data_IF_640065826669
#
_entry.id   IF_640065826669
#
_cell.length_a   1.000
_cell.length_b   1.000
_cell.length_c   1.000
_cell.angle_alpha   90.00
_cell.angle_beta   90.00
_cell.angle_gamma   90.00
#
_symmetry.space_group_name_H-M   'P 1'
#
loop_
_entity.id
_entity.type
_entity.pdbx_description
1 polymer ?
#
# COMPACT_ATOMS: atom_id res chain seq x y z
N UNK A 1 12.81 -13.80 -63.17
CA UNK A 1 11.75 -13.76 -62.17
C UNK A 1 12.28 -13.06 -60.89
N UNK A 2 11.77 -11.61 -60.59
CA UNK A 2 12.11 -10.74 -59.72
C UNK A 2 11.87 -11.01 -58.60
N UNK A 3 12.02 -11.50 -57.48
CA UNK A 3 10.67 -11.41 -56.36
C UNK A 3 11.01 -10.51 -55.60
N UNK A 4 9.75 -9.00 -55.77
CA UNK A 4 9.87 -8.10 -55.07
C UNK A 4 8.93 -8.54 -53.56
N UNK A 5 10.24 -7.89 -52.77
CA UNK A 5 10.02 -7.71 -51.31
C UNK A 5 8.87 -6.97 -50.70
N UNK A 6 8.29 -6.79 -49.56
CA UNK A 6 6.92 -7.01 -49.37
C UNK A 6 7.35 -5.40 -48.46
N UNK A 7 7.01 -4.06 -48.25
CA UNK A 7 6.85 -2.68 -47.75
C UNK A 7 6.72 -3.05 -46.04
N UNK A 8 7.27 -3.24 -45.01
CA UNK A 8 7.38 -3.19 -43.83
C UNK A 8 6.55 -1.57 -43.36
N UNK A 9 4.82 -1.92 -43.07
CA UNK A 9 3.99 -0.82 -42.33
C UNK A 9 4.54 -1.02 -40.60
N UNK A 10 4.61 -0.03 -40.38
CA UNK A 10 5.31 0.41 -39.44
C UNK A 10 3.90 0.57 -38.81
N UNK A 11 3.79 -0.25 -37.33
CA UNK A 11 2.72 -0.57 -36.78
C UNK A 11 2.92 0.66 -35.51
N UNK A 12 2.10 1.73 -35.98
CA UNK A 12 1.81 2.94 -34.56
C UNK A 12 1.80 2.10 -33.13
N UNK A 13 2.57 2.49 -32.48
CA UNK A 13 2.34 2.18 -30.76
C UNK A 13 1.32 3.18 -29.66
N UNK A 14 0.24 2.87 -29.60
CA UNK A 14 -0.41 2.98 -29.13
C UNK A 14 -0.60 3.30 -27.74
N UNK A 15 0.67 4.46 -26.90
CA UNK A 15 0.32 4.32 -25.66
C UNK A 15 -0.70 4.98 -24.91
N UNK A 16 -1.41 4.15 -24.49
CA UNK A 16 -2.58 4.17 -23.41
C UNK A 16 -2.07 4.35 -21.96
N UNK A 17 -1.92 5.95 -21.64
CA UNK A 17 -1.32 6.16 -20.60
C UNK A 17 -2.44 7.06 -20.12
N UNK A 18 -3.10 5.83 -19.09
CA UNK A 18 -4.14 6.46 -17.90
C UNK A 18 -3.56 7.27 -17.55
N UNK A 19 -3.49 8.47 -17.39
CA UNK A 19 -3.54 10.01 -16.79
C UNK A 19 -5.09 9.92 -15.38
N UNK A 20 -4.58 9.71 -14.35
CA UNK A 20 -5.21 9.87 -13.44
C UNK A 20 -5.65 11.36 -13.61
N UNK A 21 -6.57 11.33 -13.17
CA UNK A 21 -7.24 12.90 -13.15
C UNK A 21 -6.74 13.23 -12.12
N UNK A 22 -6.06 15.24 -12.31
CA UNK A 22 -5.49 15.77 -11.69
C UNK A 22 -6.17 17.06 -10.53
N UNK A 23 -6.75 16.71 -9.81
CA UNK A 23 -8.18 17.70 -9.18
C UNK A 23 -7.34 18.38 -8.06
N UNK A 24 -7.57 19.98 -7.60
CA UNK A 24 -7.14 20.37 -6.97
C UNK A 24 -7.40 19.97 -4.95
N UNK A 25 -6.51 19.90 -4.47
CA UNK A 25 -6.62 19.50 -3.24
C UNK A 25 -7.69 20.32 -1.78
N UNK A 26 -7.50 21.66 -2.53
CA UNK A 26 -8.40 23.12 -1.82
C UNK A 26 -9.40 23.11 -2.90
N UNK A 27 -9.15 23.55 -4.01
CA UNK A 27 -10.69 24.06 -4.78
C UNK A 27 -11.17 22.96 -5.42
N UNK A 28 -11.00 21.72 -5.35
CA UNK A 28 -11.54 21.03 -6.70
C UNK A 28 -11.39 21.08 -7.94
N UNK A 29 -10.55 22.08 -8.27
CA UNK A 29 -10.60 22.33 -9.69
C UNK A 29 -9.65 21.00 -10.37
N UNK A 30 -10.19 20.67 -10.99
CA UNK A 30 -9.71 19.70 -12.31
C UNK A 30 -8.77 20.11 -13.35
N UNK A 31 -7.27 19.84 -13.96
CA UNK A 31 -6.73 19.85 -15.17
C UNK A 31 -7.28 19.91 -16.31
N UNK A 32 -7.83 21.05 -16.80
CA UNK A 32 -8.93 21.48 -18.17
C UNK A 32 -7.82 20.80 -19.31
N UNK A 33 -6.53 21.04 -18.97
CA UNK A 33 -5.65 21.29 -19.78
C UNK A 33 -4.12 20.58 -19.89
N UNK A 34 -3.50 19.74 -20.82
CA UNK A 34 -2.29 19.59 -20.51
C UNK A 34 -1.46 20.43 -20.08
N UNK A 35 -1.46 21.97 -20.73
CA UNK A 35 -0.35 22.98 -20.48
C UNK A 35 -0.53 23.45 -19.47
N UNK A 36 -1.37 23.78 -18.56
CA UNK A 36 -1.73 23.94 -17.35
C UNK A 36 -1.16 23.20 -16.11
N UNK A 37 0.11 23.71 -15.74
CA UNK A 37 0.70 22.74 -14.57
C UNK A 37 0.81 22.83 -13.62
N UNK A 38 -0.52 21.67 -12.86
CA UNK A 38 -0.62 21.76 -11.71
C UNK A 38 0.44 21.43 -10.86
N UNK A 39 0.77 22.57 -9.47
CA UNK A 39 1.61 21.91 -8.87
C UNK A 39 1.72 20.68 -8.01
N UNK A 40 2.81 20.00 -7.64
CA UNK A 40 2.81 19.19 -6.60
C UNK A 40 3.38 19.17 -5.47
N UNK A 41 3.29 18.85 -3.95
CA UNK A 41 4.30 19.17 -3.27
C UNK A 41 5.45 18.37 -3.07
N UNK A 42 7.01 18.74 -3.35
CA UNK A 42 7.87 18.08 -3.44
C UNK A 42 8.00 16.90 -2.22
N UNK A 43 7.99 17.47 -0.85
CA UNK A 43 7.66 17.03 0.38
C UNK A 43 7.33 15.57 0.22
N UNK A 44 5.68 15.76 0.28
CA UNK A 44 4.43 14.58 0.27
C UNK A 44 5.31 13.27 -1.19
N UNK A 45 5.34 14.27 -1.84
CA UNK A 45 6.10 13.17 -3.43
C UNK A 45 6.87 12.13 -3.41
N UNK A 46 8.06 12.45 -2.81
CA UNK A 46 9.49 12.72 -2.31
C UNK A 46 9.59 11.53 -1.69
N UNK A 47 9.00 11.87 0.08
CA UNK A 47 8.84 11.27 0.86
C UNK A 47 8.11 10.92 1.25
N UNK A 48 6.83 10.94 0.69
CA UNK A 48 5.34 10.08 1.44
C UNK A 48 5.01 9.25 -0.02
N UNK A 49 5.51 9.60 -1.25
CA UNK A 49 4.97 9.13 -2.30
C UNK A 49 3.55 9.28 -2.37
N UNK A 50 3.24 10.33 -1.53
CA UNK A 50 1.39 10.63 -1.93
C UNK A 50 1.73 12.07 -3.22
N UNK A 51 0.57 12.11 -4.04
CA UNK A 51 1.08 13.41 -5.14
C UNK A 51 -0.24 13.94 -4.82
N UNK A 52 0.37 15.46 -3.96
CA UNK A 52 -1.12 16.18 -3.69
C UNK A 52 -1.27 17.27 -4.87
N UNK A 53 -1.89 17.75 -5.53
CA UNK A 53 -2.17 18.23 -6.55
C UNK A 53 -2.83 19.75 -6.25
N UNK A 54 -2.34 20.97 -6.76
CA UNK A 54 -2.80 22.43 -6.34
C UNK A 54 -2.13 23.46 -7.68
N UNK A 55 -3.86 23.73 -8.28
CA UNK A 55 -3.82 24.52 -9.37
C UNK A 55 -3.07 26.08 -8.92
N UNK A 56 -2.47 26.17 -7.99
CA UNK A 56 -1.89 27.22 -8.14
C UNK A 56 -0.81 27.27 -6.67
N UNK A 57 -0.49 28.34 -6.51
CA UNK A 57 0.88 28.50 -4.79
C UNK A 57 0.19 28.96 -4.05
N UNK A 58 -0.99 29.62 -4.15
CA UNK A 58 -2.13 30.06 -3.22
C UNK A 58 -2.80 28.92 -2.37
N UNK A 59 -2.77 27.75 -3.16
CA UNK A 59 -4.42 26.53 -2.88
C UNK A 59 -2.88 25.53 -2.20
N UNK A 60 -1.54 26.05 -2.43
CA UNK A 60 -0.66 24.93 -2.00
C UNK A 60 -0.28 25.39 -0.17
N UNK A 61 -0.22 26.89 -0.06
CA UNK A 61 0.08 27.65 1.45
C UNK A 61 -1.14 27.91 1.57
N UNK A 62 -2.48 27.43 1.16
CA UNK A 62 -3.87 27.33 2.08
C UNK A 62 -3.83 26.08 2.27
N UNK A 63 -3.40 24.92 2.00
CA UNK A 63 -2.90 23.64 2.61
C UNK A 63 -2.08 23.39 3.47
N UNK A 64 -0.74 24.37 3.01
CA UNK A 64 0.32 24.53 4.12
C UNK A 64 0.24 24.09 5.82
N UNK A 65 -0.99 24.98 6.00
CA UNK A 65 -1.73 24.91 7.25
C UNK A 65 -1.84 23.66 8.41
N UNK A 66 -2.80 23.01 7.25
CA UNK A 66 -3.36 21.78 7.29
C UNK A 66 -2.09 20.32 7.10
N UNK A 67 -1.70 20.48 6.01
CA UNK A 67 -0.62 19.40 5.73
C UNK A 67 0.82 19.49 6.25
N UNK A 68 1.30 20.39 6.78
CA UNK A 68 2.78 20.82 7.27
C UNK A 68 3.34 19.55 8.24
N UNK A 69 2.07 19.39 8.85
CA UNK A 69 2.40 18.38 10.06
C UNK A 69 2.60 16.97 9.61
N UNK A 70 1.82 16.91 8.72
CA UNK A 70 2.56 15.52 7.25
C UNK A 70 3.35 15.70 6.43
N UNK A 71 3.49 16.82 5.82
CA UNK A 71 4.38 17.15 5.16
C UNK A 71 5.54 17.48 5.19
N UNK A 72 6.14 16.04 4.88
CA UNK A 72 7.70 15.84 5.35
C UNK A 72 8.36 15.57 6.98
N UNK A 73 7.37 15.88 7.19
CA UNK A 73 7.23 14.85 8.67
C UNK A 73 7.74 13.43 8.72
N UNK A 74 8.36 12.71 9.57
CA UNK A 74 8.90 11.17 9.21
C UNK A 74 8.02 10.92 9.83
N UNK A 75 7.30 11.39 11.16
CA UNK A 75 6.53 10.73 11.99
C UNK A 75 5.37 10.06 11.33
N UNK A 76 5.32 10.48 10.29
CA UNK A 76 4.23 9.82 9.63
C UNK A 76 3.94 8.74 9.80
N UNK A 77 4.60 7.54 10.13
CA UNK A 77 4.54 6.64 10.69
C UNK A 77 3.52 6.31 11.90
N UNK A 78 3.24 7.70 12.92
CA UNK A 78 2.40 7.45 13.60
C UNK A 78 1.05 7.80 13.46
N UNK A 79 0.76 8.42 11.91
CA UNK A 79 -0.84 8.86 11.46
C UNK A 79 -1.41 7.77 11.14
N UNK A 80 -2.28 8.02 11.82
CA UNK A 80 -3.33 6.79 11.26
C UNK A 80 -3.50 7.07 9.65
N UNK A 81 -2.96 6.12 8.70
CA UNK A 81 -3.27 5.85 7.21
C UNK A 81 -4.19 5.49 7.23
N UNK A 82 -5.71 5.69 7.43
CA UNK A 82 -6.93 5.32 6.57
C UNK A 82 -6.16 5.06 5.46
N UNK A 83 -6.09 4.07 4.88
CA UNK A 83 -5.91 3.71 3.61
C UNK A 83 -6.76 3.78 2.47
N UNK A 84 -7.72 4.65 2.68
CA UNK A 84 -9.02 5.01 2.06
C UNK A 84 -9.21 5.48 1.00
N UNK A 85 -8.41 6.24 0.51
CA UNK A 85 -8.11 8.09 -0.18
C UNK A 85 -8.64 7.49 -1.57
N UNK A 86 -7.45 7.07 -2.00
CA UNK A 86 -7.27 6.60 -3.80
C UNK A 86 -6.74 5.05 -3.63
N UNK A 87 -7.43 4.71 -3.96
CA UNK A 87 -7.42 3.03 -5.11
C UNK A 87 -7.82 3.86 -6.17
N UNK A 88 -6.28 2.95 -7.32
CA UNK A 88 -6.60 3.48 -8.35
C UNK A 88 -7.88 2.92 -9.16
N UNK A 89 -8.32 3.73 -10.18
CA UNK A 89 -9.61 3.97 -10.74
C UNK A 89 -10.29 2.25 -11.45
N UNK A 90 -8.78 1.63 -11.55
CA UNK A 90 -8.90 0.08 -12.15
C UNK A 90 -8.75 -1.34 -11.09
N UNK A 91 -8.80 -0.38 -9.64
CA UNK A 91 -8.75 -1.81 -8.84
C UNK A 91 -10.21 -1.30 -7.95
N UNK A 92 -10.99 -2.10 -8.24
CA UNK A 92 -12.30 -2.74 -7.73
C UNK A 92 -11.78 -3.29 -6.43
N UNK A 93 -11.83 -2.91 -5.24
CA UNK A 93 -12.46 -3.30 -4.12
C UNK A 93 -13.03 -4.00 -3.31
N UNK A 94 -13.08 -5.49 -3.44
CA UNK A 94 -14.05 -6.30 -2.75
C UNK A 94 -14.88 -6.01 -1.41
N UNK A 95 -16.06 -6.60 -1.50
CA UNK A 95 -16.71 -6.34 -0.45
C UNK A 95 -15.91 -6.62 0.71
N UNK A 96 -15.13 -8.02 1.17
CA UNK A 96 -14.17 -8.16 2.03
C UNK A 96 -13.47 -7.42 2.58
N UNK A 97 -12.53 -6.72 1.75
CA UNK A 97 -11.04 -6.23 1.87
C UNK A 97 -11.93 -4.71 2.14
N UNK A 98 -12.83 -4.06 1.90
CA UNK A 98 -13.60 -2.89 2.53
C UNK A 98 -14.19 -3.45 3.96
N UNK A 99 -14.41 -4.56 4.22
CA UNK A 99 -14.69 -5.01 5.86
C UNK A 99 -13.63 -5.01 6.29
N UNK A 100 -12.33 -5.38 6.35
CA UNK A 100 -11.24 -5.13 6.64
C UNK A 100 -10.94 -3.77 7.11
N UNK A 101 -10.81 -2.85 5.58
CA UNK A 101 -10.23 -1.40 6.05
C UNK A 101 -10.71 -0.99 7.23
N UNK A 102 -12.27 -1.28 7.42
CA UNK A 102 -13.23 -0.62 8.23
C UNK A 102 -12.94 -0.75 9.44
N UNK A 103 -12.64 -2.46 9.94
CA UNK A 103 -12.32 -3.32 11.23
C UNK A 103 -10.80 -2.32 11.56
N UNK A 104 -9.78 -2.51 10.32
CA UNK A 104 -8.93 -2.00 11.19
C UNK A 104 -9.11 -0.33 11.37
N UNK A 105 -9.86 0.69 10.77
CA UNK A 105 -9.98 2.23 10.91
C UNK A 105 -10.79 1.86 12.50
N UNK A 106 -11.32 0.90 12.76
CA UNK A 106 -12.36 1.32 14.14
C UNK A 106 -11.13 1.30 15.26
N UNK A 107 -9.99 0.21 14.72
CA UNK A 107 -8.95 -0.45 15.65
C UNK A 107 -7.26 0.18 15.33
N UNK A 108 -6.90 1.54 15.60
CA UNK A 108 -5.73 1.70 15.61
C UNK A 108 -4.59 0.93 15.32
N UNK A 109 -4.48 0.14 16.43
CA UNK A 109 -3.74 -0.57 17.18
C UNK A 109 -3.36 -2.26 16.47
N UNK A 110 -5.16 -2.31 15.60
CA UNK A 110 -4.47 -3.30 14.92
C UNK A 110 -4.31 -3.31 13.64
N UNK A 111 -3.30 -4.44 13.50
CA UNK A 111 -2.23 -4.20 12.04
C UNK A 111 -3.62 -4.65 10.61
N UNK A 112 -3.85 -5.99 11.33
CA UNK A 112 -4.59 -7.09 10.38
C UNK A 112 -5.51 -7.62 11.14
N UNK A 113 -6.74 -8.20 11.46
CA UNK A 113 -7.96 -8.87 11.47
C UNK A 113 -8.10 -10.36 10.75
N UNK A 114 -7.24 -11.58 11.11
CA UNK A 114 -7.89 -12.57 10.18
C UNK A 114 -9.61 -13.46 10.78
N UNK A 115 -10.34 -13.07 10.10
CA UNK A 115 -11.32 -13.36 10.49
C UNK A 115 -11.51 -15.26 11.14
N UNK A 116 -12.27 -15.29 12.00
CA UNK A 116 -12.16 -16.57 12.66
C UNK A 116 -13.32 -18.01 12.04
N UNK A 117 -12.84 -18.85 12.05
CA UNK A 117 -14.27 -20.24 12.34
C UNK A 117 -15.00 -20.15 13.18
N UNK A 118 -14.40 -19.87 14.28
CA UNK A 118 -15.42 -20.49 15.89
C UNK A 118 -15.31 -18.58 16.80
N UNK A 119 -16.37 -17.81 16.33
CA UNK A 119 -16.07 -16.56 17.29
C UNK A 119 -14.66 -15.78 17.95
N UNK A 120 -13.67 -16.23 18.00
CA UNK A 120 -12.45 -15.12 18.05
C UNK A 120 -11.46 -14.61 16.71
N UNK A 121 -11.89 -13.77 16.36
CA UNK A 121 -10.59 -13.24 15.37
C UNK A 121 -9.71 -13.19 15.25
N UNK A 122 -8.51 -13.58 15.30
CA UNK A 122 -7.25 -13.14 15.55
C UNK A 122 -6.38 -11.85 15.26
N UNK A 123 -6.62 -10.58 16.44
CA UNK A 123 -5.86 -9.49 15.72
C UNK A 123 -4.24 -9.57 15.67
N UNK A 124 -3.78 -9.09 14.30
CA UNK A 124 -1.88 -9.07 14.54
C UNK A 124 -1.54 -7.59 14.82
N UNK A 125 -1.09 -7.91 15.89
CA UNK A 125 0.01 -6.74 16.82
C UNK A 125 1.67 -7.33 16.53
N UNK A 126 1.94 -6.27 15.89
CA UNK A 126 3.47 -5.96 16.02
C UNK A 126 3.93 -5.42 16.80
N UNK A 127 4.80 -5.70 18.11
CA UNK A 127 5.25 -4.90 19.08
C UNK A 127 6.28 -4.38 18.82
N UNK A 128 7.07 -4.82 17.82
CA UNK A 128 8.20 -4.45 17.16
C UNK A 128 8.07 -2.89 16.17
N UNK A 129 8.16 -1.52 16.83
CA UNK A 129 7.98 -0.33 16.17
C UNK A 129 8.04 -0.44 14.47
N UNK A 130 9.04 -0.63 14.38
CA UNK A 130 10.11 -0.75 13.24
C UNK A 130 9.38 -1.80 12.04
N UNK A 131 9.03 -2.65 12.85
CA UNK A 131 8.41 -3.89 11.72
C UNK A 131 6.94 -3.50 12.26
N UNK A 132 6.72 -3.31 12.47
CA UNK A 132 5.30 -2.63 12.39
C UNK A 132 4.88 -1.59 11.20
N UNK A 133 5.92 -0.55 10.98
CA UNK A 133 5.82 0.14 9.75
C UNK A 133 6.45 -0.64 8.63
N UNK A 134 6.97 -1.74 8.84
CA UNK A 134 7.61 -2.00 7.80
C UNK A 134 5.78 -2.85 7.02
N UNK A 135 5.35 -3.32 7.67
CA UNK A 135 4.05 -4.03 7.94
C UNK A 135 3.07 -3.58 7.64
N UNK A 136 3.04 -2.29 8.11
CA UNK A 136 1.87 -1.00 7.40
C UNK A 136 2.13 -0.73 6.27
N UNK A 137 3.42 -0.68 5.50
CA UNK A 137 4.01 -0.45 4.01
C UNK A 137 3.38 -1.08 2.95
N UNK A 138 3.49 -2.72 3.31
CA UNK A 138 3.21 -3.48 2.80
C UNK A 138 2.21 -4.19 2.64
N UNK A 139 0.84 -3.88 3.83
CA UNK A 139 -0.22 -4.01 3.43
C UNK A 139 -1.43 -2.62 3.17
N UNK A 140 -0.74 -1.60 3.26
CA UNK A 140 -1.01 -0.25 2.68
C UNK A 140 -1.11 -0.58 0.96
N UNK A 141 0.29 -0.85 0.42
CA UNK A 141 0.70 -0.99 -1.12
C UNK A 141 -0.35 -2.65 -1.75
N UNK A 142 -0.76 -3.26 -0.65
CA UNK A 142 -1.71 -4.28 -0.93
C UNK A 142 -3.52 -3.93 -1.30
N UNK A 143 -3.69 -3.18 -0.17
CA UNK A 143 -5.07 -2.70 -0.21
C UNK A 143 -5.04 -1.73 -1.36
N UNK A 144 -4.28 -0.75 -1.90
CA UNK A 144 -4.30 0.30 -2.86
C UNK A 144 -4.08 -0.43 -4.56
N UNK A 145 -3.09 -1.33 -4.64
CA UNK A 145 -2.51 -1.73 -5.75
C UNK A 145 -2.82 -3.16 -6.11
N UNK A 146 -3.20 -4.03 -4.66
CA UNK A 146 -3.35 -5.51 -4.90
C UNK A 146 -1.88 -6.18 -5.44
N UNK A 147 -0.75 -5.64 -4.97
CA UNK A 147 0.35 -6.23 -5.49
C UNK A 147 1.00 -7.29 -5.05
N UNK A 148 1.28 -8.31 -5.89
CA UNK A 148 1.06 -9.81 -5.49
C UNK A 148 2.03 -9.96 -4.75
N UNK A 149 3.13 -9.19 -4.69
CA UNK A 149 4.48 -9.77 -3.83
C UNK A 149 3.82 -9.26 -2.46
N UNK A 150 3.16 -7.77 -2.16
CA UNK A 150 2.80 -7.35 -1.24
C UNK A 150 2.01 -8.22 -0.42
N UNK A 151 0.91 -8.86 -1.42
CA UNK A 151 0.12 -9.68 -0.69
C UNK A 151 0.84 -11.05 -0.36
N UNK A 152 1.87 -12.07 -1.18
CA UNK A 152 2.49 -12.75 -0.24
C UNK A 152 3.01 -12.80 0.70
N UNK A 153 3.74 -11.30 0.99
CA UNK A 153 4.44 -11.37 2.42
C UNK A 153 3.57 -10.79 2.96
N UNK A 154 2.03 -10.39 2.82
CA UNK A 154 1.15 -10.24 4.17
C UNK A 154 0.93 -11.66 4.08
N UNK A 155 0.66 -12.37 3.20
CA UNK A 155 -0.12 -14.03 3.73
C UNK A 155 1.32 -14.65 4.76
N UNK A 156 2.61 -14.55 4.03
CA UNK A 156 3.49 -15.40 5.21
C UNK A 156 3.39 -14.33 6.61
N UNK A 157 3.46 -13.65 7.07
CA UNK A 157 3.45 -12.72 8.03
C UNK A 157 2.09 -12.99 9.14
N UNK A 158 0.83 -13.26 7.96
CA UNK A 158 -0.37 -13.62 9.02
C UNK A 158 -0.20 -15.48 9.31
N UNK A 159 0.23 -16.12 8.45
CA UNK A 159 0.54 -18.03 8.63
C UNK A 159 1.32 -17.80 10.41
N UNK A 160 2.62 -16.91 9.70
CA UNK A 160 3.52 -17.37 10.91
C UNK A 160 2.59 -16.86 12.15
N UNK A 161 2.15 -15.62 12.27
CA UNK A 161 1.16 -15.10 13.50
C UNK A 161 0.55 -16.16 14.05
N UNK A 162 -0.69 -16.81 13.37
CA UNK A 162 -1.66 -18.02 13.24
C UNK A 162 -0.33 -18.97 13.69
N UNK A 163 -0.09 -19.78 13.39
CA UNK A 163 0.75 -20.92 13.88
C UNK A 163 1.24 -20.58 15.14
N UNK A 164 1.66 -19.40 15.57
CA UNK A 164 2.66 -18.72 16.61
C UNK A 164 1.16 -18.58 17.92
N UNK A 165 -0.07 -18.60 17.38
CA UNK A 165 -0.82 -18.18 18.64
C UNK A 165 -2.71 -19.75 18.45
N UNK A 166 -2.11 -20.40 17.88
CA UNK A 166 -3.21 -21.26 17.71
C UNK A 166 -2.68 -22.68 18.59
N UNK A 167 -4.07 -23.33 18.75
CA UNK A 167 -3.79 -24.85 18.92
C UNK A 167 -4.43 -25.99 17.65
N UNK A 168 -4.55 -25.21 16.33
CA UNK A 168 -4.99 -25.70 15.44
C UNK A 168 -3.99 -24.69 13.83
N UNK A 169 -3.07 -25.04 14.31
CA UNK A 169 -2.43 -24.04 13.58
C UNK A 169 -3.10 -24.55 11.60
N UNK A 170 -3.10 -25.64 11.13
CA UNK A 170 -3.39 -25.66 9.90
C UNK A 170 -4.66 -25.57 9.53
N UNK A 171 -5.75 -25.76 10.34
CA UNK A 171 -6.91 -25.25 9.33
C UNK A 171 -7.04 -23.84 9.99
N UNK A 172 -6.70 -22.88 10.41
CA UNK A 172 -6.31 -21.22 10.50
C UNK A 172 -5.22 -20.71 9.44
N UNK A 173 -4.87 -21.68 9.25
CA UNK A 173 -3.85 -21.57 7.53
C UNK A 173 -4.23 -21.19 6.67
N UNK A 174 -5.54 -21.94 6.26
CA UNK A 174 -6.64 -21.93 5.49
C UNK A 174 -7.55 -21.26 5.21
N UNK A 175 -7.48 -20.67 6.14
CA UNK A 175 -8.52 -19.51 6.54
C UNK A 175 -7.92 -18.04 6.28
N UNK A 176 -6.65 -18.26 6.57
CA UNK A 176 -5.92 -16.81 5.81
C UNK A 176 -5.84 -17.07 4.06
N UNK A 177 -5.56 -17.76 3.76
CA UNK A 177 -5.60 -18.05 2.64
C UNK A 177 -7.03 -17.30 1.81
N UNK A 178 -7.80 -18.11 1.86
CA UNK A 178 -9.44 -17.78 2.00
C UNK A 178 -9.58 -16.48 1.79
N UNK A 179 -9.31 -15.99 2.88
CA UNK A 179 -9.60 -14.94 3.27
C UNK A 179 -8.93 -13.69 2.48
N UNK A 180 -7.69 -13.86 2.01
CA UNK A 180 -7.31 -12.91 1.21
C UNK A 180 -7.51 -13.29 -0.40
N UNK A 181 -7.51 -14.49 -0.63
CA UNK A 181 -8.60 -14.32 -1.87
C UNK A 181 -9.98 -13.62 -2.28
N UNK A 182 -10.74 -13.82 -1.15
CA UNK A 182 -12.13 -13.19 -0.87
C UNK A 182 -11.77 -11.72 -0.96
N UNK A 183 -10.56 -11.15 -0.44
CA UNK A 183 -10.15 -9.44 -0.20
C UNK A 183 -9.70 -9.34 -1.50
N UNK A 184 -8.39 -9.74 -1.73
CA UNK A 184 -8.10 -9.30 -3.18
C UNK A 184 -8.74 -9.60 -4.72
N UNK A 185 -9.28 -11.01 -4.56
CA UNK A 185 -10.01 -11.56 -5.96
C UNK A 185 -8.94 -11.68 -6.59
N UNK A 186 -7.88 -12.68 -6.69
CA UNK A 186 -7.09 -13.24 -7.38
C UNK A 186 -8.04 -14.41 -8.38
N UNK A 187 -8.15 -13.79 -9.95
CA UNK A 187 -8.48 -15.18 -10.73
C UNK A 187 -7.34 -15.59 -11.26
N UNK A 188 -6.89 -17.04 -10.42
CA UNK A 188 -5.81 -17.73 -10.71
C UNK A 188 -4.62 -17.66 -10.62
N UNK A 189 -4.31 -16.71 -9.26
CA UNK A 189 -3.03 -16.97 -8.49
C UNK A 189 -3.28 -17.39 -7.39
N UNK A 190 -2.55 -18.30 -7.19
CA UNK A 190 -2.30 -19.29 -5.85
C UNK A 190 -1.40 -18.74 -5.44
N UNK A 191 -2.03 -17.96 -4.28
CA UNK A 191 -1.43 -17.26 -3.36
C UNK A 191 -0.48 -18.22 -2.35
N UNK A 192 -0.84 -19.13 -2.12
CA UNK A 192 -0.01 -20.74 -0.88
C UNK A 192 1.19 -21.04 -2.50
N UNK A 193 1.22 -21.04 -2.85
CA UNK A 193 2.32 -20.81 -4.23
C UNK A 193 3.38 -19.61 -4.76
N UNK A 194 2.69 -18.68 -3.95
CA UNK A 194 3.50 -17.33 -3.98
C UNK A 194 4.30 -17.35 -2.97
N UNK A 195 3.39 -17.88 -1.87
CA UNK A 195 4.36 -17.66 -0.64
C UNK A 195 5.75 -19.06 -0.52
N UNK A 196 5.20 -19.63 -1.32
CA UNK A 196 5.89 -20.82 -1.07
C UNK A 196 7.18 -20.47 -1.84
N UNK A 197 7.22 -19.96 -3.10
CA UNK A 197 8.07 -18.78 -3.78
C UNK A 197 9.04 -17.66 -2.82
N UNK A 198 8.11 -17.57 -1.29
CA UNK A 198 8.77 -16.75 -0.92
C UNK A 198 9.77 -17.05 0.30
N UNK A 199 11.12 -16.22 0.42
CA UNK A 199 12.10 -16.84 0.87
C UNK A 199 11.97 -16.23 2.70
N UNK A 200 11.68 -17.21 3.69
CA UNK A 200 11.17 -17.22 5.12
C UNK A 200 11.88 -15.71 5.84
N UNK A 201 10.80 -14.86 6.35
CA UNK A 201 11.02 -14.01 6.50
C UNK A 201 11.32 -12.33 5.56
N UNK A 202 10.42 -12.76 5.01
CA UNK A 202 10.56 -11.41 3.99
C UNK A 202 10.02 -10.30 4.61
N UNK A 203 9.29 -10.22 5.53
CA UNK A 203 9.15 -8.67 5.93
C UNK A 203 10.05 -8.16 6.66
N UNK A 204 10.80 -8.93 7.72
CA UNK A 204 12.25 -8.44 8.03
C UNK A 204 13.79 -8.28 7.45
N UNK A 205 13.52 -8.74 6.29
CA UNK A 205 14.62 -8.36 5.22
C UNK A 205 14.08 -7.18 4.51
N UNK A 206 12.66 -7.21 3.97
CA UNK A 206 12.26 -5.68 3.90
C UNK A 206 12.41 -4.56 4.36
N UNK A 207 12.71 -4.84 5.81
CA UNK A 207 12.67 -4.26 6.91
C UNK A 207 14.31 -3.64 7.20
N UNK A 208 14.84 -4.80 6.83
CA UNK A 208 16.41 -4.42 6.58
C UNK A 208 16.69 -3.50 6.18
N UNK A 209 16.35 -3.91 4.81
CA UNK A 209 16.59 -3.10 3.12
C UNK A 209 16.19 -1.57 3.26
N UNK A 210 15.12 -0.82 3.63
CA UNK A 210 14.39 -0.44 4.28
C UNK A 210 15.41 0.39 5.05
N UNK A 211 15.64 0.29 6.02
CA UNK A 211 17.11 0.34 7.30
C UNK A 211 17.97 1.03 6.73
N UNK A 212 18.38 0.26 5.92
CA UNK A 212 19.85 0.38 4.64
C UNK A 212 19.75 1.55 3.78
N UNK A 213 18.33 1.47 3.59
CA UNK A 213 18.14 3.04 2.06
C UNK A 213 18.52 4.17 2.73
N UNK A 214 17.57 4.33 4.01
CA UNK A 214 17.99 5.41 5.13
C UNK A 214 19.22 5.52 6.20
N UNK A 215 19.26 7.11 5.97
CA UNK A 215 20.92 7.78 6.77
C UNK A 215 20.55 6.90 8.49
N UNK A 216 21.28 6.55 8.78
CA UNK A 216 21.47 6.29 10.34
C UNK A 216 20.43 7.23 11.54
N UNK A 217 20.48 8.63 10.89
CA UNK A 217 19.73 9.95 11.28
C UNK A 217 18.59 9.71 11.58
N UNK A 218 18.18 9.13 10.75
CA UNK A 218 16.52 8.86 9.95
C UNK A 218 16.02 7.77 11.21
N UNK A 219 16.54 6.51 11.46
CA UNK A 219 15.86 6.25 12.53
C UNK A 219 16.18 6.49 13.97
N UNK A 220 16.99 7.22 14.38
CA UNK A 220 17.66 7.71 15.56
C UNK A 220 16.05 8.50 16.24
N UNK A 221 15.40 9.03 15.11
CA UNK A 221 14.36 10.33 15.36
C UNK A 221 12.84 9.79 15.67
N UNK A 222 12.70 8.36 15.25
CA UNK A 222 12.07 7.15 15.58
C UNK A 222 12.00 6.09 16.76
N UNK A 223 13.28 6.56 17.16
CA UNK A 223 13.67 5.95 18.06
C UNK A 223 13.14 6.17 19.90
N UNK A 224 13.20 7.54 19.69
CA UNK A 224 12.70 8.36 20.91
C UNK A 224 11.16 8.17 21.22
N UNK A 225 11.76 8.27 22.66
CA UNK A 225 9.93 7.73 22.96
C UNK A 225 9.21 9.50 22.81
N UNK A 226 8.25 9.25 23.18
CA UNK A 226 7.05 10.19 22.96
C UNK A 226 7.18 10.88 24.44
N UNK A 227 7.23 12.13 24.99
CA UNK A 227 7.65 12.66 26.37
C UNK A 227 5.86 13.21 26.33
#
# INVERSE_FOLDING_TARGET
MEQSRPRRSKKAKVTARGGQDKVCVVCSAEQKNQSEKFRVCSGCKDKLGIRRYFCSRACQRTDWKTHRDVCGSMDFWDYPHTPLLDAPADFARSAALRSQIALIGASPEVLYTVAPTTDDALRLEIKDKMLNVSFRRVRDKAFTTCDPKSIAILAQTLVGAVEAQALDPDARVENVYKQLEDEYGFPGTDIAAVVAELEPGALERLHQEDMARHPSGFWKALARPID
#
